data_IF_200510745744
#
_entry.id   IF_200510745744
#
_cell.length_a   1.000
_cell.length_b   1.000
_cell.length_c   1.000
_cell.angle_alpha   90.00
_cell.angle_beta   90.00
_cell.angle_gamma   90.00
#
_symmetry.space_group_name_H-M   'P 1'
#
loop_
_entity.id
_entity.type
_entity.pdbx_description
1 polymer ?
#
# COMPACT_ATOMS: atom_id res chain seq x y z
N UNK A 1 -1.96 -5.72 8.18
CA UNK A 1 -1.47 -6.88 6.92
C UNK A 1 -1.15 -5.97 5.99
N UNK A 2 -2.44 -4.92 5.58
CA UNK A 2 -2.85 -4.33 4.16
C UNK A 2 -1.66 -3.99 3.77
N UNK A 3 -0.97 -2.83 4.75
CA UNK A 3 0.19 -1.62 4.73
C UNK A 3 1.46 -2.76 4.42
N UNK A 4 1.63 -3.54 4.85
CA UNK A 4 2.89 -4.47 5.32
C UNK A 4 3.29 -4.96 3.63
N UNK A 5 2.09 -5.31 3.71
CA UNK A 5 1.66 -6.30 2.07
C UNK A 5 2.05 -4.76 0.53
N UNK A 6 1.39 -3.88 1.12
CA UNK A 6 1.72 -2.65 0.08
C UNK A 6 3.13 -2.48 0.23
N UNK A 7 3.91 -2.11 1.11
CA UNK A 7 5.09 -1.93 1.50
C UNK A 7 6.07 -3.09 0.85
N UNK A 8 6.24 -4.58 1.28
CA UNK A 8 6.38 -5.34 0.37
C UNK A 8 6.24 -4.94 -0.99
N UNK A 9 5.33 -5.09 -1.73
CA UNK A 9 5.18 -5.15 -2.71
C UNK A 9 6.01 -3.85 -3.61
N UNK A 10 5.35 -2.27 -2.84
CA UNK A 10 6.19 -1.26 -3.67
C UNK A 10 7.90 -1.58 -3.29
N UNK A 11 8.93 -2.75 -2.39
CA UNK A 11 9.90 -2.39 -2.64
C UNK A 11 10.31 -3.29 -3.61
N UNK A 12 9.75 -4.49 -4.18
CA UNK A 12 10.12 -5.30 -5.56
C UNK A 12 10.25 -4.08 -6.65
N UNK A 13 10.58 -3.37 -6.73
CA UNK A 13 9.94 -2.15 -7.91
C UNK A 13 10.86 -0.55 -7.43
N UNK A 14 10.62 -0.27 -6.56
CA UNK A 14 10.98 1.00 -5.79
C UNK A 14 12.12 0.75 -4.93
N UNK A 15 13.29 1.45 -5.03
CA UNK A 15 14.24 1.79 -4.29
C UNK A 15 14.10 3.08 -3.13
N UNK A 16 14.43 2.87 -2.35
CA UNK A 16 14.87 4.27 -1.67
C UNK A 16 13.37 4.78 -0.83
N UNK A 17 12.62 3.74 -0.39
CA UNK A 17 11.33 3.69 0.08
C UNK A 17 11.59 4.65 1.76
N UNK A 18 11.18 5.77 1.74
CA UNK A 18 11.52 6.73 2.82
C UNK A 18 10.32 6.52 3.53
N UNK A 19 8.49 6.83 3.07
CA UNK A 19 7.73 6.59 3.89
C UNK A 19 6.33 6.49 3.34
N UNK A 20 5.76 5.91 3.98
CA UNK A 20 4.80 4.55 3.65
C UNK A 20 3.04 5.70 4.18
N UNK A 21 2.29 6.33 3.58
CA UNK A 21 0.92 6.59 4.02
C UNK A 21 0.12 6.13 3.49
N UNK A 22 -1.06 5.90 4.52
CA UNK A 22 -2.36 5.10 4.20
C UNK A 22 -3.75 5.98 3.97
N UNK A 23 -3.70 6.49 2.82
CA UNK A 23 -4.91 7.56 2.69
C UNK A 23 -6.42 6.72 3.18
N UNK A 24 -6.73 5.58 3.05
CA UNK A 24 -7.74 5.26 3.41
C UNK A 24 -7.97 3.63 2.90
N UNK A 25 -8.29 2.92 3.94
CA UNK A 25 -8.73 1.69 4.30
C UNK A 25 -10.17 1.22 3.95
N UNK A 26 -10.46 0.52 2.78
CA UNK A 26 -11.90 -0.41 2.86
C UNK A 26 -12.21 -1.54 2.86
N UNK A 27 -13.51 -1.99 2.72
CA UNK A 27 -13.88 -3.33 3.09
C UNK A 27 -15.15 -3.57 1.93
N UNK A 28 -14.47 -4.40 0.64
CA UNK A 28 -16.03 -5.01 -0.27
C UNK A 28 -16.34 -5.80 0.74
N UNK A 29 -17.85 -5.31 0.92
CA UNK A 29 -18.69 -6.60 1.84
C UNK A 29 -19.49 -7.14 0.59
N UNK A 30 -19.79 -8.46 0.31
CA UNK A 30 -20.88 -9.11 -0.31
C UNK A 30 -21.83 -10.14 0.72
N UNK A 31 -22.43 -10.66 0.60
CA UNK A 31 -23.91 -11.36 1.42
C UNK A 31 -23.29 -10.88 2.72
N UNK A 32 -22.90 -10.23 3.28
CA UNK A 32 -22.48 -9.44 4.67
C UNK A 32 -21.34 -10.17 4.91
N UNK A 33 -20.61 -10.36 3.95
CA UNK A 33 -19.11 -10.72 4.76
C UNK A 33 -18.13 -10.15 3.64
N UNK A 34 -17.17 -9.63 4.49
CA UNK A 34 -16.20 -9.07 4.12
C UNK A 34 -15.36 -9.67 2.71
N UNK A 35 -15.66 -9.19 1.33
CA UNK A 35 -15.28 -9.97 0.16
C UNK A 35 -13.51 -9.84 -0.05
N UNK A 36 -13.17 -8.18 -0.08
CA UNK A 36 -12.17 -7.89 -0.53
C UNK A 36 -11.33 -6.55 0.66
N UNK A 37 -9.91 -6.64 1.27
CA UNK A 37 -9.67 -5.38 1.79
C UNK A 37 -8.89 -4.36 0.92
N UNK A 38 -9.81 -3.27 0.88
CA UNK A 38 -8.62 -2.42 -0.11
C UNK A 38 -8.13 -0.92 0.66
N UNK A 39 -6.76 -1.33 0.54
CA UNK A 39 -6.07 -0.18 0.90
C UNK A 39 -5.08 0.64 -0.11
N UNK A 40 -6.09 2.07 -0.18
CA UNK A 40 -5.06 3.40 -0.79
C UNK A 40 -3.87 4.00 -0.34
N UNK A 41 -2.64 3.47 -0.78
CA UNK A 41 -1.65 3.99 -0.16
C UNK A 41 -0.95 5.20 -0.60
N UNK A 42 0.02 5.74 -0.33
CA UNK A 42 1.00 6.82 -0.62
C UNK A 42 2.20 6.39 -0.78
N UNK A 43 3.11 6.04 -1.44
CA UNK A 43 4.39 5.81 -1.14
C UNK A 43 5.39 6.94 -1.62
N UNK A 44 6.43 7.84 -0.43
CA UNK A 44 7.10 8.40 -0.96
C UNK A 44 8.97 7.52 -0.67
N UNK A 45 9.55 7.76 -2.10
CA UNK A 45 10.65 7.10 -2.35
C UNK A 45 11.40 8.14 -2.91
N UNK A 46 13.19 8.44 -2.49
CA UNK A 46 14.31 8.85 -3.16
C UNK A 46 14.27 8.50 -4.40
N UNK A 47 14.46 9.07 -5.27
CA UNK A 47 15.02 8.63 -6.77
C UNK A 47 16.62 9.26 -6.71
N UNK A 48 17.49 8.16 -7.05
CA UNK A 48 18.60 8.02 -7.21
C UNK A 48 19.13 8.68 -8.44
N UNK A 49 19.49 9.98 -8.74
CA UNK A 49 19.62 10.90 -9.80
C UNK A 49 20.23 12.14 -10.00
N UNK A 50 21.12 12.94 -9.76
CA UNK A 50 22.28 12.32 -10.86
C UNK A 50 23.80 12.50 -9.84
#
# INVERSE_FOLDING_TARGET
DAVRNALERANKTLRGITGIEVLKENAAVENGKIAEYRATVQVTFVIEGT
#
